data_IF_115510038893
#
_entry.id   IF_115510038893
#
_cell.length_a   1.000
_cell.length_b   1.000
_cell.length_c   1.000
_cell.angle_alpha   90.00
_cell.angle_beta   90.00
_cell.angle_gamma   90.00
#
_symmetry.space_group_name_H-M   'P 1'
#
loop_
_entity.id
_entity.type
_entity.pdbx_description
1 polymer ?
#
# COMPACT_ATOMS: atom_id res chain seq x y z
N UNK A 1 34.94 -6.02 -63.93
CA UNK A 1 34.73 -4.03 -63.42
C UNK A 1 34.72 -4.30 -62.02
N UNK A 2 35.34 -4.13 -61.01
CA UNK A 2 36.35 -2.94 -60.30
C UNK A 2 35.09 -2.26 -60.32
N UNK A 3 34.91 -2.05 -58.58
CA UNK A 3 34.85 -0.64 -58.43
C UNK A 3 34.53 -0.50 -56.96
N UNK A 4 35.84 -0.23 -56.08
CA UNK A 4 36.05 0.32 -55.00
C UNK A 4 35.29 1.39 -54.64
N UNK A 5 35.21 1.48 -53.01
CA UNK A 5 34.67 2.74 -52.69
C UNK A 5 34.36 2.47 -50.64
N UNK A 6 35.74 2.68 -50.28
CA UNK A 6 35.92 3.49 -49.24
C UNK A 6 34.97 3.53 -47.99
N UNK A 7 35.71 2.90 -47.31
CA UNK A 7 35.99 3.30 -45.53
C UNK A 7 36.01 4.78 -45.27
N UNK A 8 34.56 5.17 -44.39
CA UNK A 8 34.73 6.73 -43.62
C UNK A 8 34.32 6.28 -42.22
N UNK A 9 34.73 5.78 -41.52
CA UNK A 9 35.17 5.27 -40.23
C UNK A 9 35.23 6.97 -39.45
N UNK A 10 34.48 7.29 -39.29
CA UNK A 10 33.74 8.65 -38.41
C UNK A 10 33.77 8.07 -36.84
N UNK A 11 35.13 9.18 -36.52
CA UNK A 11 35.52 8.84 -35.25
C UNK A 11 34.23 9.74 -34.28
N UNK A 12 34.07 8.61 -33.16
CA UNK A 12 33.02 9.34 -32.44
C UNK A 12 33.84 10.33 -31.15
N UNK A 13 33.99 11.48 -30.61
CA UNK A 13 34.66 12.17 -29.77
C UNK A 13 34.57 11.72 -28.63
N UNK A 14 35.73 11.00 -27.49
CA UNK A 14 35.65 11.12 -26.12
C UNK A 14 35.00 12.04 -25.49
N UNK A 15 34.25 12.16 -24.61
CA UNK A 15 33.72 13.01 -23.87
C UNK A 15 34.69 13.07 -22.61
N UNK A 16 35.58 13.28 -22.10
CA UNK A 16 36.84 12.82 -20.59
C UNK A 16 35.98 13.63 -19.73
N UNK A 17 34.83 13.57 -19.16
CA UNK A 17 33.91 13.73 -18.18
C UNK A 17 35.20 14.00 -16.70
N UNK A 18 35.85 14.98 -16.67
CA UNK A 18 36.89 15.13 -15.23
C UNK A 18 35.78 15.89 -14.25
N UNK A 19 35.32 14.66 -13.34
CA UNK A 19 34.98 15.15 -12.34
C UNK A 19 35.16 15.98 -11.17
N UNK A 20 35.10 17.51 -11.15
CA UNK A 20 35.11 18.24 -10.62
C UNK A 20 34.63 18.41 -8.93
N UNK A 21 35.65 17.68 -8.02
CA UNK A 21 35.31 17.51 -6.55
C UNK A 21 35.32 19.19 -6.07
N UNK A 22 33.54 19.02 -6.08
CA UNK A 22 33.06 20.30 -5.03
C UNK A 22 33.47 19.81 -3.81
N UNK A 23 34.70 20.22 -2.71
CA UNK A 23 34.34 20.21 -1.32
C UNK A 23 33.42 20.78 -0.99
N UNK A 24 32.28 20.68 -0.29
CA UNK A 24 31.39 21.56 0.36
C UNK A 24 31.33 21.39 1.76
N UNK A 25 31.74 22.54 2.42
CA UNK A 25 32.18 22.40 3.62
C UNK A 25 30.72 21.90 4.55
N UNK A 26 30.28 21.37 5.14
CA UNK A 26 29.78 21.02 6.65
C UNK A 26 29.71 21.56 7.16
N UNK A 27 29.26 22.75 7.64
CA UNK A 27 28.60 23.36 9.15
C UNK A 27 28.11 22.98 10.15
N UNK A 28 28.83 22.00 10.78
CA UNK A 28 27.58 21.51 11.92
C UNK A 28 27.70 22.56 12.94
N UNK A 29 26.53 23.66 13.26
CA UNK A 29 25.74 23.79 14.25
C UNK A 29 25.30 22.97 15.39
N UNK A 30 26.38 22.43 16.45
CA UNK A 30 25.71 22.27 17.70
C UNK A 30 24.93 23.59 18.48
N UNK A 31 23.55 23.28 18.24
CA UNK A 31 22.71 23.83 19.39
C UNK A 31 22.22 23.43 20.00
N UNK A 32 22.83 23.33 21.41
CA UNK A 32 22.73 22.41 22.73
C UNK A 32 22.08 23.82 23.31
N UNK A 33 20.41 23.26 22.92
CA UNK A 33 19.01 23.73 24.11
C UNK A 33 18.77 22.82 25.29
N UNK A 34 19.19 23.56 25.98
CA UNK A 34 19.11 22.90 27.73
C UNK A 34 17.66 23.95 28.05
N UNK A 35 16.87 23.00 28.26
CA UNK A 35 15.52 22.89 28.61
C UNK A 35 15.45 22.50 30.26
N UNK A 36 15.33 23.60 31.04
CA UNK A 36 15.70 23.88 32.95
C UNK A 36 13.99 23.41 32.71
N UNK A 37 14.05 22.30 33.63
CA UNK A 37 12.73 22.16 34.28
C UNK A 37 13.06 22.75 35.81
N UNK A 38 12.27 23.48 35.42
CA UNK A 38 11.50 24.00 36.94
C UNK A 38 9.84 24.17 36.92
N UNK A 39 9.07 23.65 37.77
CA UNK A 39 7.81 24.09 38.05
C UNK A 39 7.10 22.60 38.99
N UNK A 40 7.60 23.10 40.03
CA UNK A 40 6.98 22.86 41.60
C UNK A 40 6.00 23.19 41.40
N UNK A 41 4.53 22.80 41.08
CA UNK A 41 3.39 23.24 41.67
C UNK A 41 2.87 22.22 42.22
N UNK A 42 2.61 22.13 43.42
CA UNK A 42 1.80 21.87 44.98
C UNK A 42 0.75 22.32 44.71
N UNK A 43 -0.58 21.62 43.84
CA UNK A 43 -1.80 22.11 43.62
C UNK A 43 -2.82 21.06 44.87
N UNK A 44 -3.14 21.35 45.70
CA UNK A 44 -3.67 20.40 46.73
C UNK A 44 -5.31 20.95 46.42
N UNK A 45 -5.77 19.63 45.07
CA UNK A 45 -7.11 19.90 45.06
C UNK A 45 -7.82 19.83 45.75
N UNK A 46 -8.85 20.22 46.73
CA UNK A 46 -9.63 19.58 47.45
C UNK A 46 -10.74 18.87 47.08
N UNK A 47 -11.03 17.48 47.37
CA UNK A 47 -11.60 16.89 46.69
C UNK A 47 -13.02 16.79 47.21
N UNK A 48 -13.83 17.37 46.10
CA UNK A 48 -15.05 18.08 46.94
C UNK A 48 -15.99 16.66 46.56
N UNK A 49 -16.54 16.04 47.58
CA UNK A 49 -16.85 14.62 47.82
C UNK A 49 -18.49 14.78 46.98
N UNK A 50 -18.76 14.05 45.59
CA UNK A 50 -19.61 13.77 45.13
C UNK A 50 -20.62 12.93 45.50
N UNK A 51 -21.71 12.74 45.72
CA UNK A 51 -22.89 12.53 46.75
C UNK A 51 -22.82 10.81 45.55
N UNK A 52 -23.33 9.42 46.79
CA UNK A 52 -23.11 8.00 45.83
C UNK A 52 -24.49 8.26 45.21
N UNK A 53 -24.96 7.85 43.93
CA UNK A 53 -25.98 7.67 43.05
C UNK A 53 -25.90 5.75 42.88
N UNK A 54 -27.09 5.29 43.62
CA UNK A 54 -27.77 3.83 43.44
C UNK A 54 -27.52 3.69 42.16
N UNK A 55 -26.56 2.29 42.35
CA UNK A 55 -26.40 1.31 41.00
C UNK A 55 -27.75 0.53 41.10
N UNK A 56 -28.83 0.88 40.29
CA UNK A 56 -29.88 -0.05 40.09
C UNK A 56 -29.24 -1.33 39.19
N UNK A 57 -29.06 -2.50 39.75
CA UNK A 57 -28.40 -3.63 39.04
C UNK A 57 -29.95 -3.88 38.08
N UNK A 58 -29.20 -3.86 37.14
CA UNK A 58 -30.54 -4.34 35.88
C UNK A 58 -29.87 -5.80 36.09
N UNK A 59 -31.02 -6.57 36.36
CA UNK A 59 -31.32 -7.71 35.84
C UNK A 59 -31.20 -8.07 34.59
N UNK A 60 -30.02 -9.43 33.92
CA UNK A 60 -29.33 -9.89 33.40
C UNK A 60 -30.67 -11.09 32.78
N UNK A 61 -31.18 -9.94 31.37
CA UNK A 61 -32.23 -10.86 30.83
C UNK A 61 -31.23 -11.63 29.57
N UNK A 62 -31.07 -12.89 30.05
CA UNK A 62 -30.71 -13.34 28.72
C UNK A 62 -30.83 -13.42 27.01
N UNK A 63 -29.59 -12.72 26.80
CA UNK A 63 -30.31 -12.09 24.99
C UNK A 63 -30.23 -13.60 24.10
N UNK A 64 -31.04 -13.45 23.33
CA UNK A 64 -31.43 -14.66 22.48
C UNK A 64 -30.35 -14.68 21.67
N UNK A 65 -29.77 -16.25 21.58
CA UNK A 65 -28.21 -16.53 20.67
C UNK A 65 -28.38 -16.00 19.34
N UNK A 66 -27.36 -15.03 18.69
CA UNK A 66 -27.64 -14.95 17.52
C UNK A 66 -27.72 -15.65 17.00
N UNK A 67 -28.92 -16.10 16.18
CA UNK A 67 -29.66 -17.12 15.08
C UNK A 67 -27.91 -17.22 13.81
N UNK A 68 -27.07 -18.11 13.78
CA UNK A 68 -26.31 -18.63 12.81
C UNK A 68 -26.58 -18.73 11.34
N UNK A 69 -27.59 -17.33 10.93
CA UNK A 69 -27.92 -17.38 9.55
C UNK A 69 -26.56 -16.32 8.78
N UNK A 70 -25.62 -17.30 8.24
CA UNK A 70 -24.55 -16.94 7.75
C UNK A 70 -25.33 -16.53 6.01
N UNK A 71 -26.07 -15.24 6.06
CA UNK A 71 -26.42 -14.86 4.66
C UNK A 71 -25.01 -14.32 4.28
N UNK A 72 -24.94 -15.09 3.13
CA UNK A 72 -23.87 -14.55 2.30
C UNK A 72 -23.91 -13.33 1.55
N UNK A 73 -23.56 -11.86 1.65
CA UNK A 73 -23.99 -10.90 1.29
C UNK A 73 -22.87 -11.16 0.18
N UNK A 74 -23.84 -10.61 -0.85
CA UNK A 74 -23.40 -11.34 -2.83
C UNK A 74 -22.21 -10.16 -2.95
N UNK A 75 -21.15 -11.04 -3.03
CA UNK A 75 -19.75 -10.58 -3.02
C UNK A 75 -19.43 -9.48 -4.23
N UNK A 76 -19.29 -8.02 -4.32
CA UNK A 76 -19.05 -7.20 -4.80
C UNK A 76 -18.06 -7.40 -5.86
N UNK A 77 -18.32 -7.11 -7.37
CA UNK A 77 -17.35 -7.22 -8.53
C UNK A 77 -16.86 -6.18 -8.23
N UNK A 78 -15.07 -6.14 -8.28
CA UNK A 78 -13.83 -5.09 -8.36
C UNK A 78 -14.17 -4.37 -9.41
N UNK A 79 -14.28 -3.30 -9.39
CA UNK A 79 -14.58 -2.33 -10.74
C UNK A 79 -13.30 -2.37 -11.78
N UNK A 80 -13.54 -2.53 -12.75
CA UNK A 80 -12.48 -3.32 -14.16
C UNK A 80 -11.63 -2.05 -14.20
N UNK A 81 -11.11 -1.73 -14.77
CA UNK A 81 -9.95 -0.52 -15.09
C UNK A 81 -8.33 -0.93 -15.59
N UNK A 82 -8.07 0.12 -16.30
CA UNK A 82 -6.71 -0.55 -16.89
C UNK A 82 -5.41 0.21 -15.74
N UNK A 83 -4.57 -0.34 -15.39
CA UNK A 83 -3.00 0.11 -14.84
C UNK A 83 -1.79 -0.38 -16.14
N UNK A 84 -1.02 0.24 -15.77
CA UNK A 84 0.45 -0.06 -16.56
C UNK A 84 1.20 -0.07 -15.79
N UNK A 85 2.00 -1.52 -15.45
CA UNK A 85 2.93 -2.02 -14.57
C UNK A 85 3.89 -1.42 -14.66
N UNK A 86 4.80 -1.11 -13.45
CA UNK A 86 6.49 -0.83 -13.78
C UNK A 86 7.28 -1.00 -14.68
N UNK A 87 6.82 -2.68 -15.24
CA UNK A 87 7.59 -3.03 -16.49
C UNK A 87 6.92 -2.34 -18.27
N UNK A 88 6.21 -1.45 -17.93
CA UNK A 88 5.34 -0.97 -19.15
C UNK A 88 4.24 -1.88 -19.40
N UNK A 89 4.22 -2.85 -19.07
CA UNK A 89 2.97 -4.00 -19.11
C UNK A 89 1.70 -3.06 -18.68
N UNK A 90 0.44 -3.15 -19.92
CA UNK A 90 -0.73 -2.69 -19.67
C UNK A 90 -1.29 -3.91 -19.47
N UNK A 91 -2.40 -3.64 -17.89
CA UNK A 91 -3.20 -4.67 -17.53
C UNK A 91 -4.49 -4.24 -17.10
N UNK A 92 -5.38 -5.00 -16.67
CA UNK A 92 -6.70 -4.38 -15.92
C UNK A 92 -6.98 -5.05 -14.39
N UNK A 93 -7.80 -4.80 -13.96
CA UNK A 93 -8.25 -5.19 -12.67
C UNK A 93 -8.46 -6.65 -13.03
N UNK A 94 -9.35 -7.17 -13.85
CA UNK A 94 -9.92 -8.10 -14.24
C UNK A 94 -9.00 -9.55 -14.86
N UNK A 95 -7.80 -8.82 -15.21
CA UNK A 95 -6.40 -9.94 -15.39
C UNK A 95 -6.20 -10.60 -14.12
N UNK A 96 -6.46 -9.96 -12.84
CA UNK A 96 -5.64 -10.49 -11.83
C UNK A 96 -6.57 -11.89 -11.00
N UNK A 97 -7.64 -12.25 -11.62
CA UNK A 97 -8.35 -13.23 -11.64
C UNK A 97 -7.75 -14.42 -11.36
N UNK A 98 -7.89 -15.65 -10.46
CA UNK A 98 -7.14 -16.50 -10.07
C UNK A 98 -6.39 -16.70 -8.75
N UNK A 99 -5.78 -15.28 -8.54
CA UNK A 99 -5.07 -15.31 -7.22
C UNK A 99 -5.27 -13.94 -6.48
N UNK A 100 -5.90 -14.20 -5.27
CA UNK A 100 -5.80 -13.29 -4.37
C UNK A 100 -5.04 -11.94 -4.14
N UNK A 101 -5.72 -10.97 -4.56
CA UNK A 101 -4.86 -9.61 -4.51
C UNK A 101 -5.27 -8.54 -3.71
N UNK A 102 -4.15 -7.86 -3.43
CA UNK A 102 -4.46 -6.87 -2.26
C UNK A 102 -3.71 -5.68 -3.50
N UNK A 103 -4.72 -4.65 -4.23
CA UNK A 103 -4.92 -3.63 -4.57
C UNK A 103 -4.70 -2.47 -3.73
N UNK A 104 -3.58 -1.56 -3.87
CA UNK A 104 -3.37 -0.47 -2.94
C UNK A 104 -2.96 0.54 -3.57
N UNK A 105 -3.82 1.64 -3.66
CA UNK A 105 -3.37 3.52 -3.94
C UNK A 105 -2.64 4.09 -3.33
N UNK A 106 -1.37 4.48 -3.88
CA UNK A 106 -1.07 5.54 -3.66
C UNK A 106 -0.51 7.21 -4.50
N UNK A 107 -0.38 8.21 -3.43
CA UNK A 107 -0.26 9.39 -4.23
C UNK A 107 1.35 10.03 -3.39
N UNK A 108 1.14 10.72 -4.17
CA UNK A 108 2.98 11.59 -4.19
C UNK A 108 2.81 12.48 -2.78
N UNK A 109 3.41 12.69 -2.29
CA UNK A 109 3.95 13.45 -1.00
C UNK A 109 2.83 13.06 0.28
N UNK A 110 2.60 11.78 0.09
CA UNK A 110 0.91 11.47 1.14
C UNK A 110 2.19 10.49 2.46
N UNK A 111 2.02 11.09 3.48
CA UNK A 111 2.93 10.95 4.21
C UNK A 111 2.40 9.38 4.92
N UNK A 112 1.10 9.20 5.17
CA UNK A 112 0.24 7.95 5.24
C UNK A 112 0.69 6.36 4.32
N UNK A 113 1.04 7.22 3.36
CA UNK A 113 1.45 6.21 2.43
C UNK A 113 2.87 5.74 2.46
N UNK A 114 3.63 7.19 2.73
CA UNK A 114 4.96 6.56 2.96
C UNK A 114 5.30 6.25 4.52
N UNK A 115 4.42 5.92 5.50
CA UNK A 115 4.34 5.02 6.34
C UNK A 115 4.13 3.45 6.48
N UNK A 116 2.88 3.61 5.47
CA UNK A 116 2.55 2.12 5.21
C UNK A 116 3.30 0.91 3.86
N UNK A 117 4.40 1.92 3.24
CA UNK A 117 5.00 1.42 2.53
C UNK A 117 6.10 0.20 3.38
N UNK A 118 6.86 0.88 4.50
CA UNK A 118 7.58 -0.07 5.21
C UNK A 118 6.87 -0.89 6.16
N UNK A 119 5.91 -0.32 6.76
CA UNK A 119 5.09 -1.90 7.20
C UNK A 119 4.48 -3.01 6.60
N UNK A 120 3.90 -2.57 5.05
CA UNK A 120 3.66 -3.47 4.38
C UNK A 120 5.02 -4.49 4.04
N UNK A 121 6.16 -3.70 3.62
CA UNK A 121 7.32 -4.24 3.51
C UNK A 121 7.81 -5.32 4.48
N UNK A 122 7.67 -5.08 5.73
CA UNK A 122 8.03 -6.00 6.71
C UNK A 122 7.16 -7.10 6.89
N UNK A 123 5.78 -6.77 6.45
CA UNK A 123 5.03 -7.82 6.73
C UNK A 123 4.78 -8.80 5.43
N UNK A 124 5.19 -8.53 4.80
CA UNK A 124 5.24 -9.04 3.43
C UNK A 124 5.04 -10.68 3.21
N UNK A 125 5.84 -11.38 3.99
CA UNK A 125 6.21 -12.60 3.99
C UNK A 125 4.92 -13.23 4.74
N UNK A 126 4.27 -13.11 5.20
CA UNK A 126 2.80 -12.96 5.85
C UNK A 126 1.91 -13.20 5.46
N UNK A 127 2.18 -11.76 4.22
CA UNK A 127 0.85 -11.46 3.04
C UNK A 127 1.01 -12.72 1.72
N UNK A 128 2.16 -13.07 2.01
CA UNK A 128 2.23 -14.11 0.83
C UNK A 128 2.40 -15.43 1.41
N UNK A 129 2.27 -15.82 2.73
CA UNK A 129 1.73 -16.87 3.48
C UNK A 129 0.72 -16.90 3.33
N UNK A 130 -0.50 -16.31 3.16
CA UNK A 130 -1.93 -16.24 3.06
C UNK A 130 -2.04 -16.13 1.27
N UNK A 131 -1.67 -16.30 0.73
CA UNK A 131 -1.30 -16.62 -0.90
C UNK A 131 -2.09 -14.73 -1.28
N UNK A 132 -1.80 -14.09 -0.85
CA UNK A 132 -2.02 -12.58 -0.99
C UNK A 132 -0.89 -12.10 -1.89
N UNK A 133 -1.21 -11.77 -3.15
CA UNK A 133 -0.15 -10.96 -3.85
C UNK A 133 -0.33 -8.76 -3.55
N UNK A 134 0.44 -8.29 -3.78
CA UNK A 134 0.37 -7.30 -3.91
C UNK A 134 0.69 -6.11 -5.08
N UNK A 135 -0.20 -5.51 -5.23
CA UNK A 135 -0.35 -4.47 -6.85
C UNK A 135 -0.65 -2.99 -6.16
N UNK A 136 0.61 -2.27 -5.92
CA UNK A 136 0.41 -0.87 -5.41
C UNK A 136 0.63 0.12 -6.99
N UNK A 137 -0.79 0.90 -7.02
CA UNK A 137 -0.90 1.62 -7.75
C UNK A 137 -0.43 3.30 -7.19
N UNK A 138 0.18 4.15 -8.34
CA UNK A 138 0.05 4.96 -7.87
C UNK A 138 -1.32 6.19 -8.83
N UNK A 139 -2.02 7.28 -8.09
CA UNK A 139 -3.12 7.58 -8.35
C UNK A 139 -2.58 8.50 -9.61
N UNK A 140 -4.03 8.05 -10.54
CA UNK A 140 -3.90 9.06 -11.79
C UNK A 140 -3.70 10.53 -11.01
N UNK A 141 -2.95 11.49 -11.76
CA UNK A 141 -2.65 12.81 -11.54
C UNK A 141 -1.56 12.89 -10.53
N UNK A 142 -1.01 12.13 -9.55
CA UNK A 142 -0.10 12.61 -8.47
C UNK A 142 1.18 12.29 -8.80
N UNK A 143 1.37 11.37 -9.84
CA UNK A 143 2.61 11.36 -10.66
C UNK A 143 2.63 11.59 -12.02
N UNK A 144 3.82 12.10 -12.61
CA UNK A 144 3.58 12.33 -13.84
C UNK A 144 3.37 10.86 -14.58
N UNK A 145 2.75 11.78 -16.06
CA UNK A 145 2.29 10.62 -16.71
C UNK A 145 3.39 9.39 -17.75
N UNK A 146 3.07 8.28 -17.87
CA UNK A 146 4.30 7.49 -18.51
C UNK A 146 5.24 7.02 -17.75
N UNK A 147 6.25 7.06 -18.36
CA UNK A 147 7.62 6.21 -17.89
C UNK A 147 8.22 7.08 -16.80
N UNK A 148 7.74 8.27 -16.87
CA UNK A 148 8.61 9.03 -15.52
C UNK A 148 7.58 8.90 -14.36
N UNK A 149 6.34 9.02 -14.26
CA UNK A 149 5.66 8.54 -13.38
C UNK A 149 5.71 7.26 -12.65
N UNK A 150 6.24 6.31 -13.61
CA UNK A 150 6.61 4.63 -12.78
C UNK A 150 7.83 4.73 -12.40
N UNK A 151 8.63 6.16 -12.85
CA UNK A 151 10.23 6.25 -11.68
C UNK A 151 10.11 6.86 -11.08
N UNK A 152 9.19 7.99 -10.98
CA UNK A 152 8.93 8.82 -9.35
C UNK A 152 8.23 7.76 -8.72
N UNK A 153 7.08 7.07 -8.54
CA UNK A 153 6.45 6.23 -7.59
C UNK A 153 7.05 5.75 -7.11
N UNK A 154 8.34 4.38 -7.91
CA UNK A 154 9.45 3.67 -7.62
C UNK A 154 10.33 4.59 -6.70
N UNK A 155 10.84 5.91 -6.95
CA UNK A 155 11.62 6.63 -6.27
C UNK A 155 10.85 6.88 -4.64
N UNK A 156 9.15 7.42 -5.05
CA UNK A 156 9.16 7.71 -3.55
C UNK A 156 8.32 6.23 -2.52
N UNK A 157 8.55 5.03 -3.34
CA UNK A 157 8.70 3.59 -2.28
C UNK A 157 10.26 3.17 -2.21
N UNK A 158 11.19 3.08 -2.88
CA UNK A 158 12.10 3.29 -2.10
C UNK A 158 12.97 4.21 -1.15
N UNK A 159 12.39 5.88 -1.13
CA UNK A 159 12.67 6.63 -0.10
C UNK A 159 12.09 6.20 1.31
N UNK A 160 10.85 5.87 1.15
CA UNK A 160 9.85 5.22 2.26
C UNK A 160 10.53 4.59 2.94
N UNK A 161 11.53 3.38 1.45
CA UNK A 161 12.00 2.34 2.64
C UNK A 161 13.56 2.28 3.41
N UNK A 162 14.10 3.70 2.99
CA UNK A 162 15.65 4.10 3.41
C UNK A 162 16.32 3.20 2.15
N UNK A 163 16.26 3.17 0.88
CA UNK A 163 16.68 2.54 -0.10
C UNK A 163 16.10 1.18 -0.26
N UNK A 164 15.42 0.21 1.14
CA UNK A 164 15.56 -1.06 0.55
C UNK A 164 14.92 -1.44 -0.32
N UNK A 165 15.04 -2.76 -1.02
CA UNK A 165 13.65 -2.87 -2.29
C UNK A 165 12.47 -2.98 -2.13
N UNK A 166 11.49 -2.42 -2.59
CA UNK A 166 10.34 -2.66 -2.82
C UNK A 166 9.50 -3.75 -3.90
N UNK A 167 10.55 -3.81 -5.02
CA UNK A 167 10.55 -4.73 -5.43
C UNK A 167 10.95 -6.42 -5.68
N UNK A 168 9.47 -7.12 -5.78
CA UNK A 168 9.95 -8.73 -5.16
C UNK A 168 8.93 -9.56 -5.63
N UNK A 169 9.07 -11.06 -5.86
CA UNK A 169 7.83 -11.28 -6.29
C UNK A 169 7.12 -11.61 -4.97
N UNK A 170 5.46 -11.48 -6.34
CA UNK A 170 4.52 -11.39 -5.89
C UNK A 170 4.05 -9.06 -5.10
N UNK A 171 4.95 -8.48 -5.02
CA UNK A 171 4.74 -7.30 -5.34
C UNK A 171 4.90 -6.97 -6.37
N UNK A 172 4.21 -6.13 -7.04
CA UNK A 172 4.32 -5.21 -8.27
C UNK A 172 3.79 -3.65 -7.74
N UNK A 173 4.17 -3.14 -9.18
CA UNK A 173 4.04 -1.78 -8.68
C UNK A 173 3.39 -1.10 -10.23
N UNK A 174 2.74 -0.45 -10.04
CA UNK A 174 2.12 0.24 -11.44
C UNK A 174 1.30 1.97 -11.55
N UNK A 175 1.12 2.44 -12.52
CA UNK A 175 0.11 3.55 -12.48
C UNK A 175 -1.43 3.51 -13.25
N UNK A 176 -1.97 3.62 -12.12
CA UNK A 176 -3.70 3.52 -12.34
C UNK A 176 -3.92 4.57 -13.34
N UNK A 177 -5.06 3.93 -14.31
CA UNK A 177 -5.91 4.99 -15.17
C UNK A 177 -6.62 6.22 -14.64
N UNK A 178 -6.87 6.99 -15.32
CA UNK A 178 -7.75 7.86 -14.94
C UNK A 178 -9.22 7.51 -14.26
N UNK A 179 -9.99 6.71 -14.65
CA UNK A 179 -10.90 5.49 -14.90
C UNK A 179 -11.53 4.90 -13.59
N UNK A 180 -9.46 3.94 -13.55
CA UNK A 180 -9.60 2.89 -12.38
C UNK A 180 -9.16 4.07 -10.97
N UNK A 181 -8.63 5.10 -11.30
CA UNK A 181 -7.99 5.64 -9.58
C UNK A 181 -9.96 6.44 -9.16
N UNK A 182 -10.63 6.87 -10.26
CA UNK A 182 -12.11 7.57 -10.31
C UNK A 182 -12.86 6.28 -9.35
N UNK A 183 -12.97 4.79 -9.93
CA UNK A 183 -13.32 4.38 -9.61
C UNK A 183 -13.29 3.63 -8.26
N UNK A 184 -12.49 3.81 -7.46
CA UNK A 184 -11.88 3.16 -6.38
C UNK A 184 -11.43 4.32 -5.46
N UNK A 185 -11.42 5.39 -5.70
CA UNK A 185 -11.28 6.31 -4.78
C UNK A 185 -11.90 7.90 -5.27
N UNK A 186 -13.08 7.86 -5.42
CA UNK A 186 -14.06 9.34 -6.15
C UNK A 186 -13.76 10.34 -5.67
N UNK A 187 -12.65 9.92 -3.97
CA UNK A 187 -12.90 11.44 -3.57
C UNK A 187 -11.60 12.07 -2.97
N UNK A 188 -10.63 11.03 -3.93
CA UNK A 188 -9.17 11.61 -4.33
C UNK A 188 -8.12 11.17 -2.58
N UNK A 189 -9.02 10.58 -1.44
CA UNK A 189 -8.34 9.78 -0.83
C UNK A 189 -7.31 8.92 -0.61
N UNK A 190 -5.89 9.06 -0.37
CA UNK A 190 -5.30 8.28 -1.17
C UNK A 190 -4.78 7.24 0.21
N UNK A 191 -3.94 5.94 0.00
CA UNK A 191 -3.69 5.34 0.68
C UNK A 191 -5.22 3.83 1.28
N UNK A 192 -5.61 4.31 0.47
CA UNK A 192 -7.03 2.91 0.30
C UNK A 192 -6.88 1.73 -0.37
N UNK A 193 -6.91 0.64 0.00
CA UNK A 193 -7.04 -0.76 -0.47
C UNK A 193 -7.68 -1.67 -0.24
N UNK A 194 -7.85 -2.37 -1.16
CA UNK A 194 -9.28 -3.68 -1.29
C UNK A 194 -8.61 -4.86 -1.72
N UNK A 195 -8.92 -5.79 -0.95
CA UNK A 195 -8.98 -7.24 -1.29
C UNK A 195 -9.68 -7.88 -2.20
N UNK A 196 -8.99 -8.17 -3.74
CA UNK A 196 -9.83 -9.02 -4.81
C UNK A 196 -9.56 -10.38 -4.32
N UNK A 197 -10.38 -11.27 -4.57
CA UNK A 197 -10.44 -12.96 -4.36
C UNK A 197 -10.04 -13.32 -5.61
N UNK A 198 -10.19 -14.64 -5.92
CA UNK A 198 -10.09 -15.28 -6.54
C UNK A 198 -10.86 -14.92 -8.29
N UNK A 199 -11.77 -14.95 -7.46
CA UNK A 199 -13.31 -14.56 -8.50
C UNK A 199 -12.94 -13.39 -8.88
N UNK A 200 -12.70 -12.54 -9.05
CA UNK A 200 -12.53 -10.93 -8.99
C UNK A 200 -13.54 -10.21 -8.51
N UNK A 201 -13.63 -10.79 -7.25
CA UNK A 201 -15.02 -10.15 -6.07
C UNK A 201 -13.90 -9.01 -5.13
N UNK A 202 -14.39 -8.12 -4.65
CA UNK A 202 -13.67 -7.24 -3.04
C UNK A 202 -14.48 -7.84 -2.51
N UNK A 203 -13.74 -8.60 -1.70
CA UNK A 203 -13.68 -9.06 0.02
C UNK A 203 -13.44 -8.57 0.67
N UNK A 204 -12.48 -7.40 0.96
CA UNK A 204 -12.36 -6.36 1.85
C UNK A 204 -11.87 -4.95 1.51
N UNK A 205 -12.13 -4.37 2.10
CA UNK A 205 -11.44 -2.57 1.97
C UNK A 205 -11.40 -2.18 2.96
N UNK A 206 -10.20 -0.89 3.07
CA UNK A 206 -9.92 0.13 3.91
C UNK A 206 -8.31 0.57 3.70
N UNK A 207 -8.29 1.47 4.37
CA UNK A 207 -7.01 2.39 4.56
C UNK A 207 -6.04 2.40 5.25
N UNK A 208 -5.07 3.20 5.05
CA UNK A 208 -3.76 3.29 5.97
C UNK A 208 -3.30 1.89 6.53
N UNK A 209 -3.19 0.90 5.34
CA UNK A 209 -2.07 -0.14 6.06
C UNK A 209 -1.17 -0.26 6.85
N UNK A 210 -0.47 0.94 7.27
CA UNK A 210 0.37 1.01 9.01
C UNK A 210 -0.56 0.60 10.28
N UNK A 211 -1.60 1.38 10.10
CA UNK A 211 -2.59 1.38 11.03
C UNK A 211 -3.64 -0.14 11.45
N UNK A 212 -3.27 -0.55 10.10
CA UNK A 212 -4.39 -1.61 10.12
C UNK A 212 -3.99 -2.92 9.76
N UNK A 213 -2.39 -3.28 9.34
CA UNK A 213 -1.96 -4.36 9.32
C UNK A 213 -2.28 -5.39 9.91
N UNK A 214 -3.07 -5.86 11.21
CA UNK A 214 -3.65 -6.74 11.73
C UNK A 214 -4.61 -7.13 11.22
N UNK A 215 -5.73 -6.07 11.02
CA UNK A 215 -6.90 -6.57 9.99
C UNK A 215 -7.00 -6.95 8.67
N UNK A 216 -5.49 -6.45 8.20
CA UNK A 216 -5.41 -6.82 6.62
C UNK A 216 -4.80 -8.08 6.56
N UNK A 217 -3.83 -8.99 7.10
CA UNK A 217 -3.54 -9.47 7.45
C UNK A 217 -4.68 -10.73 7.69
N UNK A 218 -5.28 -10.83 8.66
CA UNK A 218 -6.52 -11.13 9.03
C UNK A 218 -7.46 -11.24 8.03
N UNK A 219 -7.73 -10.32 7.04
CA UNK A 219 -8.96 -10.53 5.91
C UNK A 219 -7.86 -11.25 4.88
N UNK A 220 -6.93 -11.16 5.23
CA UNK A 220 -6.43 -11.98 3.41
C UNK A 220 -6.39 -13.73 4.23
N UNK A 221 -5.86 -14.29 5.69
CA UNK A 221 -6.56 -15.71 5.63
C UNK A 221 -7.51 -16.22 5.58
N UNK A 222 -8.46 -15.38 5.20
CA UNK A 222 -10.23 -15.24 5.45
C UNK A 222 -10.25 -15.78 3.66
N UNK A 223 -9.32 -15.39 3.06
CA UNK A 223 -9.50 -15.25 1.45
C UNK A 223 -9.04 -16.95 1.57
N UNK A 224 -7.81 -17.22 1.93
CA UNK A 224 -6.69 -18.28 2.01
C UNK A 224 -8.23 -20.31 1.90
N UNK A 225 -8.41 -19.70 2.96
CA UNK A 225 -9.07 -20.83 3.69
C UNK A 225 -10.67 -20.88 2.64
N UNK A 226 -11.45 -19.62 2.04
CA UNK A 226 -12.66 -19.82 1.02
C UNK A 226 -11.62 -20.79 -0.27
N UNK A 227 -10.29 -20.20 -0.72
CA UNK A 227 -10.44 -20.53 -1.81
C UNK A 227 -10.05 -22.30 -1.87
N UNK A 228 -9.72 -22.89 -0.63
CA UNK A 228 -9.36 -23.89 -0.36
C UNK A 228 -10.27 -24.84 -0.29
N UNK A 229 -11.48 -24.38 0.43
CA UNK A 229 -12.74 -25.30 0.65
C UNK A 229 -13.49 -25.35 -0.35
N UNK A 230 -13.22 -23.97 -1.88
CA UNK A 230 -13.82 -24.18 -3.35
C UNK A 230 -13.42 -25.45 -4.01
N UNK A 231 -12.14 -25.95 -3.96
CA UNK A 231 -11.46 -26.40 -4.46
C UNK A 231 -11.54 -27.97 -4.40
N UNK A 232 -11.64 -27.81 -2.87
CA UNK A 232 -12.30 -29.31 -2.22
C UNK A 232 -13.46 -29.58 -2.65
N UNK A 233 -14.41 -29.15 -3.00
CA UNK A 233 -15.70 -29.16 -3.85
C UNK A 233 -16.26 -29.61 -4.67
N UNK A 234 -14.80 -30.08 -6.00
CA UNK A 234 -15.29 -30.55 -7.31
C UNK A 234 -15.10 -31.64 -7.13
N UNK A 235 -16.47 -32.25 -7.53
CA UNK A 235 -16.77 -33.68 -7.79
C UNK A 235 -16.25 -33.99 -8.99
N UNK A 236 -14.90 -35.09 -8.72
CA UNK A 236 -14.66 -36.18 -9.94
C UNK A 236 -15.54 -36.18 -10.86
N UNK A 237 -15.57 -35.86 -11.90
CA UNK A 237 -16.37 -36.79 -13.09
C UNK A 237 -15.16 -37.66 -13.73
#
# INVERSE_FOLDING_TARGET
MSGQGDDERAGAPRRDRRWALGAGAVVLAAGLGAYALAGTGSGTASAKAQPAVPVRQATSASAPAPASGSASTPATPAPDGAFTTASGTAATIASLRGEPTMVWFVAGGCASCAASIPAVAAHFHQLRAAGLRVLTLGLYGDFAAGKKGVAQLLSFGREATFGKPITRPGWEWGMASKSLSLAYDPAGIPDLYVLIGPTGAIRYRNSVPVSTMGALIAAARRLDTHAQTTAAVQPCC
#
